data_IF_241601958599
#
_entry.id   IF_241601958599
#
_cell.length_a   1.000
_cell.length_b   1.000
_cell.length_c   1.000
_cell.angle_alpha   90.00
_cell.angle_beta   90.00
_cell.angle_gamma   90.00
#
_symmetry.space_group_name_H-M   'P 1'
#
loop_
_entity.id
_entity.type
_entity.pdbx_description
1 polymer ?
#
# COMPACT_ATOMS: atom_id res chain seq x y z
N UNK A 1 -8.55 13.06 -1.30
CA UNK A 1 -9.79 11.88 -1.71
C UNK A 1 -8.71 10.59 -1.92
N UNK A 2 -8.69 9.43 -1.16
CA UNK A 2 -8.57 8.12 -1.55
C UNK A 2 -9.80 7.29 -2.60
N UNK A 3 -9.07 6.73 -3.45
CA UNK A 3 -9.55 5.97 -4.62
C UNK A 3 -9.09 4.18 -4.05
N UNK A 4 -9.88 3.37 -3.94
CA UNK A 4 -10.10 2.37 -3.86
C UNK A 4 -10.93 1.29 -4.57
N UNK A 5 -10.98 0.18 -4.71
CA UNK A 5 -11.92 -1.06 -5.11
C UNK A 5 -12.82 -1.51 -4.63
N UNK A 6 -13.76 -2.18 -4.86
CA UNK A 6 -14.63 -2.74 -4.28
C UNK A 6 -14.40 -4.54 -4.00
N UNK A 7 -13.20 -4.01 -4.45
CA UNK A 7 -12.63 -5.35 -4.24
C UNK A 7 -11.80 -5.79 -3.20
N UNK A 8 -11.07 -4.62 -2.67
CA UNK A 8 -10.55 -4.63 -1.05
C UNK A 8 -10.83 -5.22 -0.08
N UNK A 9 -9.18 -5.92 0.45
CA UNK A 9 -9.92 -6.38 1.57
C UNK A 9 -9.74 -5.54 2.72
N UNK A 10 -10.75 -5.91 3.92
CA UNK A 10 -10.72 -4.85 5.34
C UNK A 10 -9.57 -4.24 5.58
N UNK A 11 -8.03 -5.14 5.21
CA UNK A 11 -6.93 -4.54 5.81
C UNK A 11 -6.22 -3.44 4.91
N UNK A 12 -7.24 -3.02 3.81
CA UNK A 12 -7.06 -2.14 2.59
C UNK A 12 -8.13 -0.88 2.39
N UNK A 13 -8.95 -1.43 3.29
CA UNK A 13 -10.03 -0.58 3.71
C UNK A 13 -9.98 0.78 4.68
N UNK A 14 -10.02 -0.72 5.93
CA UNK A 14 -10.49 0.17 7.31
C UNK A 14 -9.80 1.41 7.53
N UNK A 15 -7.93 1.01 7.68
CA UNK A 15 -7.40 2.55 7.72
C UNK A 15 -7.76 3.78 7.37
N UNK A 16 -7.63 3.77 5.77
CA UNK A 16 -8.50 4.96 5.39
C UNK A 16 -9.78 5.51 5.72
N UNK A 17 -10.32 4.37 6.56
CA UNK A 17 -11.88 4.61 7.48
C UNK A 17 -11.67 5.45 8.43
N UNK A 18 -10.64 5.46 9.36
CA UNK A 18 -10.05 5.19 10.27
C UNK A 18 -9.50 7.16 10.14
N UNK A 19 -9.09 7.20 8.56
CA UNK A 19 -8.24 8.99 8.15
C UNK A 19 -9.85 9.42 7.76
N UNK A 20 -10.54 8.90 7.65
CA UNK A 20 -11.84 9.87 7.54
C UNK A 20 -12.67 10.19 8.15
N UNK A 21 -12.51 9.60 9.19
CA UNK A 21 -12.82 9.79 10.78
C UNK A 21 -11.96 10.95 11.11
N UNK A 22 -10.86 10.88 11.23
CA UNK A 22 -9.50 12.06 11.89
C UNK A 22 -9.49 12.78 11.60
N UNK A 23 -9.42 12.73 9.99
CA UNK A 23 -8.63 14.16 8.94
C UNK A 23 -10.02 14.18 8.36
N UNK A 24 -11.06 13.91 7.63
CA UNK A 24 -12.25 14.26 7.16
C UNK A 24 -11.74 13.83 5.89
N UNK A 25 -10.81 12.64 4.98
CA UNK A 25 -10.89 12.34 3.87
C UNK A 25 -11.77 11.77 3.46
N UNK A 26 -12.25 12.21 2.16
CA UNK A 26 -13.02 11.39 1.50
C UNK A 26 -12.37 9.68 0.80
N UNK A 27 -13.61 8.75 0.80
CA UNK A 27 -13.13 7.52 0.23
C UNK A 27 -13.87 7.26 -0.98
N UNK A 28 -13.59 7.44 -2.59
CA UNK A 28 -14.12 6.81 -3.92
C UNK A 28 -13.93 5.43 -3.77
N UNK A 29 -14.94 4.77 -4.69
CA UNK A 29 -14.70 2.94 -4.97
C UNK A 29 -15.11 3.22 -6.52
N UNK A 30 -13.99 2.77 -7.00
CA UNK A 30 -14.42 2.10 -8.18
C UNK A 30 -15.00 0.68 -8.08
N UNK A 31 -16.05 0.90 -8.74
CA UNK A 31 -17.52 -0.20 -8.72
C UNK A 31 -17.02 -1.36 -9.69
N UNK A 32 -17.53 -2.85 -9.30
CA UNK A 32 -17.53 -4.04 -9.85
C UNK A 32 -18.44 -3.67 -11.04
N UNK A 33 -18.17 -4.57 -12.10
CA UNK A 33 -19.03 -4.47 -13.04
C UNK A 33 -20.28 -5.90 -12.87
N UNK A 34 -20.36 -6.11 -14.13
CA UNK A 34 -22.12 -7.17 -13.96
C UNK A 34 -21.15 -8.85 -13.63
N UNK A 35 -19.94 -8.48 -14.06
CA UNK A 35 -19.07 -9.86 -14.46
C UNK A 35 -18.60 -10.30 -12.87
N UNK A 36 -18.25 -8.83 -12.11
CA UNK A 36 -17.20 -9.05 -10.91
C UNK A 36 -16.24 -8.49 -10.83
N UNK A 37 -15.99 -8.22 -12.24
CA UNK A 37 -14.28 -6.91 -12.34
C UNK A 37 -14.30 -5.96 -12.50
N UNK A 38 -12.86 -5.32 -11.83
CA UNK A 38 -12.60 -4.15 -11.99
C UNK A 38 -11.99 -3.64 -13.35
N UNK A 39 -12.80 -2.33 -14.24
CA UNK A 39 -12.25 -2.05 -15.19
C UNK A 39 -11.29 -0.76 -15.12
N UNK A 40 -10.43 -0.72 -15.97
CA UNK A 40 -9.60 0.57 -16.19
C UNK A 40 -10.23 1.97 -15.87
N UNK A 41 -11.54 1.90 -17.23
CA UNK A 41 -12.90 2.66 -17.36
C UNK A 41 -13.03 2.69 -15.68
N UNK A 42 -13.69 1.75 -14.71
CA UNK A 42 -14.43 1.97 -13.80
C UNK A 42 -13.37 2.85 -12.97
N UNK A 43 -12.06 2.07 -12.89
CA UNK A 43 -11.12 3.68 -12.05
C UNK A 43 -11.02 4.55 -12.19
N UNK A 44 -10.45 5.30 -13.66
CA UNK A 44 -10.39 6.02 -14.35
C UNK A 44 -11.65 7.19 -14.01
N UNK A 45 -12.79 7.13 -14.11
CA UNK A 45 -14.14 7.77 -14.02
C UNK A 45 -14.34 8.32 -12.12
N UNK A 46 -13.90 7.22 -11.51
CA UNK A 46 -13.91 7.82 -10.43
C UNK A 46 -12.42 8.58 -9.61
N UNK A 47 -11.39 9.10 -10.53
CA UNK A 47 -10.16 9.68 -10.53
C UNK A 47 -10.62 11.25 -10.59
N UNK A 48 -10.22 12.04 -9.37
CA UNK A 48 -10.92 13.39 -9.64
C UNK A 48 -9.31 14.35 -9.81
N UNK A 49 -9.58 15.62 -9.52
CA UNK A 49 -8.25 16.43 -9.01
C UNK A 49 -7.97 16.55 -7.72
N UNK A 50 -8.86 15.87 -6.76
CA UNK A 50 -8.38 15.52 -5.32
C UNK A 50 -7.93 14.17 -4.96
N UNK A 51 -8.25 13.44 -6.03
CA UNK A 51 -7.66 11.92 -5.49
C UNK A 51 -5.86 11.98 -5.40
N UNK A 52 -5.55 11.77 -4.02
CA UNK A 52 -4.11 11.86 -3.88
C UNK A 52 -3.39 10.84 -3.97
N UNK A 53 -4.08 9.44 -3.73
CA UNK A 53 -3.66 8.07 -3.70
C UNK A 53 -4.66 6.81 -4.57
N UNK A 54 -4.18 5.87 -4.93
CA UNK A 54 -5.13 5.16 -5.31
C UNK A 54 -4.51 3.21 -4.59
N UNK A 55 -5.83 2.90 -4.15
CA UNK A 55 -5.32 1.58 -3.52
C UNK A 55 -6.36 0.33 -3.53
N UNK A 56 -5.00 -0.58 -4.12
CA UNK A 56 -5.59 -1.77 -5.49
C UNK A 56 -5.72 -3.07 -4.64
N UNK A 57 -6.08 -3.78 -4.73
CA UNK A 57 -5.40 -5.34 -4.60
C UNK A 57 -4.75 -5.84 -5.90
N UNK A 58 -3.65 -6.83 -5.65
CA UNK A 58 -3.60 -7.24 -6.80
C UNK A 58 -4.08 -8.41 -7.27
N UNK A 59 -4.53 -9.19 -5.98
CA UNK A 59 -5.71 -10.82 -6.91
C UNK A 59 -6.53 -10.52 -5.58
N UNK A 60 -7.42 -11.08 -5.95
CA UNK A 60 -8.92 -11.05 -4.96
C UNK A 60 -8.75 -11.99 -4.16
N UNK A 61 -9.18 -12.05 -2.95
CA UNK A 61 -8.86 -12.87 -2.19
C UNK A 61 -10.43 -13.43 -1.93
N UNK A 62 -11.40 -12.70 -2.68
CA UNK A 62 -13.11 -13.42 -2.41
C UNK A 62 -13.40 -14.23 -3.79
N UNK A 63 -12.74 -13.05 -5.02
CA UNK A 63 -13.31 -13.40 -6.37
C UNK A 63 -12.42 -14.31 -7.29
N UNK A 64 -10.54 -14.10 -6.65
CA UNK A 64 -9.86 -14.28 -7.67
C UNK A 64 -9.34 -13.94 -8.43
N UNK A 65 -10.37 -12.68 -8.59
CA UNK A 65 -9.97 -11.47 -9.59
C UNK A 65 -8.31 -11.17 -9.77
N UNK A 66 -7.55 -11.28 -10.99
CA UNK A 66 -6.20 -10.30 -10.75
C UNK A 66 -6.47 -9.19 -11.33
N UNK A 67 -5.86 -8.08 -10.81
CA UNK A 67 -5.94 -6.55 -11.41
C UNK A 67 -4.79 -6.15 -12.42
N UNK A 68 -5.26 -5.60 -13.41
CA UNK A 68 -4.25 -5.16 -14.16
C UNK A 68 -3.43 -4.02 -13.71
N UNK A 69 -2.14 -4.71 -12.84
CA UNK A 69 -1.97 -3.36 -12.00
C UNK A 69 -1.01 -2.29 -12.88
N UNK A 70 -0.47 -3.35 -13.71
CA UNK A 70 0.62 -2.35 -14.33
C UNK A 70 -0.20 -1.34 -15.62
N UNK A 71 -1.33 -1.43 -15.74
CA UNK A 71 -1.93 -0.45 -16.44
C UNK A 71 -2.87 0.57 -15.58
N UNK A 72 -2.71 0.01 -14.59
CA UNK A 72 -3.65 0.99 -12.87
C UNK A 72 -2.40 2.08 -12.60
N UNK A 73 -1.11 1.21 -12.69
CA UNK A 73 -0.14 2.11 -11.93
C UNK A 73 0.12 3.36 -13.50
N UNK A 74 0.34 2.81 -14.44
CA UNK A 74 0.37 4.15 -16.03
C UNK A 74 -0.55 5.55 -15.75
N UNK A 75 -2.16 4.66 -16.03
CA UNK A 75 -3.15 5.45 -15.59
C UNK A 75 -3.04 6.77 -14.42
N UNK A 76 -2.76 5.86 -13.22
CA UNK A 76 -2.34 6.94 -11.96
C UNK A 76 -1.41 7.85 -12.19
N UNK A 77 0.11 7.27 -12.79
CA UNK A 77 0.98 8.00 -12.85
C UNK A 77 1.07 9.24 -13.71
N UNK A 78 0.28 8.82 -15.24
CA UNK A 78 -0.18 9.84 -16.01
C UNK A 78 -0.72 10.68 -15.55
N UNK A 79 -1.34 11.00 -14.44
CA UNK A 79 -2.13 11.65 -13.69
C UNK A 79 -1.48 12.36 -12.19
N UNK A 80 -0.28 12.16 -11.75
CA UNK A 80 0.95 11.89 -10.93
C UNK A 80 0.06 11.46 -9.35
N UNK A 81 -0.29 10.84 -9.74
CA UNK A 81 -0.75 9.99 -8.66
C UNK A 81 -0.15 8.57 -8.12
N UNK A 82 0.17 8.58 -6.99
CA UNK A 82 0.44 7.20 -6.37
C UNK A 82 -0.37 6.30 -6.44
N UNK A 83 0.29 4.93 -6.27
CA UNK A 83 -0.84 3.34 -6.23
C UNK A 83 -0.07 2.83 -4.96
N UNK A 84 -0.36 2.29 -4.01
CA UNK A 84 -1.10 1.16 -2.85
C UNK A 84 -1.60 -0.13 -3.62
N UNK A 85 -0.58 -0.95 -3.74
CA UNK A 85 -1.00 -2.18 -4.49
C UNK A 85 -1.20 -3.37 -2.70
N UNK A 86 -2.33 -3.47 -2.89
CA UNK A 86 -2.17 -5.01 -1.34
C UNK A 86 -2.29 -6.38 -2.56
N UNK A 87 -0.59 -6.62 -2.19
CA UNK A 87 -0.33 -8.00 -2.82
C UNK A 87 -0.53 -9.21 -1.64
N UNK A 88 -1.15 -9.12 -1.04
CA UNK A 88 -1.42 -10.31 -0.01
C UNK A 88 -1.54 -11.42 -0.47
N UNK A 89 -2.30 -11.47 -1.96
CA UNK A 89 -2.55 -12.99 -2.29
C UNK A 89 -1.84 -12.91 -3.82
N UNK A 90 -1.42 -11.87 -4.53
CA UNK A 90 -0.84 -12.07 -5.87
C UNK A 90 0.97 -12.07 -5.03
N UNK A 91 1.57 -12.01 -4.22
CA UNK A 91 2.27 -12.16 -3.49
C UNK A 91 3.29 -14.25 -3.64
N UNK A 92 2.50 -14.88 -3.15
CA UNK A 92 2.57 -16.12 -3.27
C UNK A 92 1.97 -16.76 -4.45
N UNK A 93 1.34 -16.05 -5.41
CA UNK A 93 0.48 -17.25 -6.48
C UNK A 93 1.25 -16.23 -7.89
N UNK A 94 1.62 -15.13 -8.12
CA UNK A 94 2.14 -14.63 -9.18
C UNK A 94 3.77 -13.93 -9.05
N UNK A 95 4.12 -14.12 -10.31
CA UNK A 95 5.59 -14.07 -10.54
C UNK A 95 5.21 -12.14 -10.46
N UNK A 96 6.11 -11.30 -9.24
CA UNK A 96 6.35 -10.10 -8.90
C UNK A 96 7.57 -9.72 -9.73
N UNK A 97 7.85 -8.45 -10.49
CA UNK A 97 8.87 -7.82 -10.75
C UNK A 97 8.14 -6.62 -10.32
N UNK A 98 9.12 -5.59 -9.00
CA UNK A 98 8.61 -4.69 -8.83
C UNK A 98 8.73 -3.54 -9.88
N UNK A 99 10.00 -3.62 -10.33
CA UNK A 99 10.29 -2.68 -11.43
C UNK A 99 9.28 -2.91 -12.78
N UNK A 100 9.24 -3.47 -13.05
CA UNK A 100 7.94 -3.48 -14.20
C UNK A 100 6.65 -2.91 -13.77
N UNK A 101 6.08 -3.52 -12.78
CA UNK A 101 5.04 -2.99 -12.18
C UNK A 101 5.13 -1.63 -11.67
N UNK A 102 6.24 -1.27 -11.43
CA UNK A 102 6.69 0.28 -11.21
C UNK A 102 5.08 0.77 -9.93
N UNK A 103 4.64 0.23 -9.22
CA UNK A 103 3.73 0.94 -8.11
C UNK A 103 4.91 1.16 -7.03
N UNK A 104 4.31 2.52 -6.57
CA UNK A 104 4.79 3.16 -5.28
C UNK A 104 4.95 2.04 -4.42
N UNK A 105 4.01 2.09 -3.78
CA UNK A 105 4.11 0.67 -2.55
C UNK A 105 3.07 -0.66 -2.69
N UNK A 106 3.67 -1.65 -2.13
CA UNK A 106 3.36 -2.51 -2.26
C UNK A 106 3.63 -4.04 -1.36
N UNK A 107 2.42 -4.26 -0.55
CA UNK A 107 2.11 -4.63 0.87
C UNK A 107 2.36 -5.99 0.88
N UNK A 108 2.61 -7.10 1.59
CA UNK A 108 2.50 -8.70 1.84
C UNK A 108 2.50 -9.33 3.14
N UNK A 109 1.55 -9.96 3.42
CA UNK A 109 1.64 -10.40 4.36
C UNK A 109 2.43 -11.97 4.42
N UNK A 110 3.55 -12.26 5.65
CA UNK A 110 4.34 -13.47 5.36
C UNK A 110 3.94 -14.58 5.40
N UNK A 111 2.94 -14.09 6.55
CA UNK A 111 2.12 -15.88 6.89
C UNK A 111 1.58 -16.14 5.41
N UNK A 112 0.94 -15.86 4.49
CA UNK A 112 0.61 -16.22 3.07
C UNK A 112 1.67 -16.55 2.50
N UNK A 113 2.76 -16.38 2.16
CA UNK A 113 4.00 -16.41 1.34
C UNK A 113 4.84 -16.97 1.88
N UNK A 114 4.41 -18.65 2.91
CA UNK A 114 5.47 -19.46 3.34
C UNK A 114 6.20 -18.78 4.60
N UNK A 115 6.11 -17.78 5.05
CA UNK A 115 6.70 -17.26 6.55
C UNK A 115 5.80 -17.16 7.51
N UNK A 116 6.15 -16.34 8.78
CA UNK A 116 5.84 -16.85 9.94
C UNK A 116 4.70 -15.42 10.00
N UNK A 117 3.22 -15.92 11.05
CA UNK A 117 2.52 -14.74 11.26
C UNK A 117 2.87 -13.55 11.98
N UNK A 118 2.19 -12.70 11.97
CA UNK A 118 2.21 -11.43 12.58
C UNK A 118 4.05 -10.67 12.05
N UNK A 119 4.42 -10.92 10.82
CA UNK A 119 5.25 -9.98 10.31
C UNK A 119 4.51 -10.04 8.55
N UNK A 120 4.94 -8.22 8.12
CA UNK A 120 4.43 -8.02 7.05
C UNK A 120 5.68 -7.54 6.24
N UNK A 121 5.64 -7.21 5.21
CA UNK A 121 6.69 -6.44 3.83
C UNK A 121 5.88 -5.52 3.53
N UNK A 122 6.38 -4.26 3.39
CA UNK A 122 6.15 -3.25 2.52
C UNK A 122 7.22 -2.93 1.48
N UNK A 123 7.06 -3.24 0.72
CA UNK A 123 8.27 -2.33 -0.43
C UNK A 123 7.32 -0.69 -0.93
N UNK A 124 8.45 -0.18 -0.74
CA UNK A 124 7.94 1.14 -1.05
C UNK A 124 9.32 1.88 -2.12
N UNK A 125 9.11 3.05 -3.26
CA UNK A 125 9.78 3.28 -3.75
C UNK A 125 10.90 4.67 -2.62
N UNK A 126 12.11 4.55 -3.17
CA UNK A 126 12.70 5.08 -2.35
C UNK A 126 12.25 6.41 -1.83
N UNK A 127 12.08 7.27 -3.12
CA UNK A 127 11.33 9.02 -2.88
C UNK A 127 10.37 8.90 -1.98
N UNK A 128 9.56 7.85 -1.60
CA UNK A 128 8.55 7.72 -0.67
C UNK A 128 8.91 7.98 1.06
N UNK A 129 10.09 6.66 0.69
CA UNK A 129 10.85 6.27 2.02
C UNK A 129 11.70 7.86 2.79
N UNK A 130 12.08 8.14 1.74
CA UNK A 130 12.73 9.71 2.12
C UNK A 130 12.16 10.81 2.47
N UNK A 131 11.01 11.04 2.01
CA UNK A 131 9.85 12.05 1.86
C UNK A 131 8.94 11.51 3.25
N UNK A 132 8.39 10.27 3.40
CA UNK A 132 7.26 10.29 4.55
C UNK A 132 7.65 10.26 6.09
N UNK A 133 7.34 10.71 7.02
CA UNK A 133 7.61 10.10 8.62
C UNK A 133 7.50 8.67 8.63
N UNK A 134 8.25 7.78 9.33
CA UNK A 134 8.07 6.93 10.56
C UNK A 134 6.77 7.18 10.75
N UNK A 135 5.82 5.97 10.96
CA UNK A 135 4.45 5.32 11.37
C UNK A 135 4.84 5.15 12.76
N UNK A 136 5.67 4.37 13.26
CA UNK A 136 5.99 4.34 14.81
C UNK A 136 6.97 4.40 15.03
N UNK A 137 7.46 5.01 16.49
CA UNK A 137 8.72 5.31 16.94
C UNK A 137 9.27 3.98 18.01
N UNK A 138 10.44 4.04 17.71
CA UNK A 138 11.10 3.37 19.20
C UNK A 138 12.62 2.93 18.58
N UNK A 139 13.23 1.80 19.61
CA UNK A 139 14.62 1.17 19.50
C UNK A 139 15.20 1.20 17.76
N UNK A 140 16.04 1.11 17.67
CA UNK A 140 16.82 0.37 16.43
C UNK A 140 16.82 1.62 14.68
N UNK A 141 15.90 2.61 15.28
CA UNK A 141 15.44 3.25 13.92
C UNK A 141 15.86 4.32 13.94
N UNK A 142 16.43 4.71 15.33
CA UNK A 142 17.14 6.20 15.05
C UNK A 142 18.27 6.40 14.97
N UNK A 143 18.92 7.73 14.74
CA UNK A 143 20.04 8.20 14.47
C UNK A 143 20.46 8.67 15.35
N UNK A 144 19.82 9.61 15.90
CA UNK A 144 20.62 10.71 17.37
C UNK A 144 19.48 10.90 18.27
N UNK A 145 19.29 10.85 19.31
CA UNK A 145 18.77 11.30 20.58
C UNK A 145 19.05 12.41 21.16
N UNK A 146 18.50 13.64 21.15
CA UNK A 146 18.83 14.87 21.92
C UNK A 146 17.66 15.32 22.34
N UNK A 147 18.23 16.48 23.59
CA UNK A 147 16.24 16.67 23.99
C UNK A 147 15.82 17.66 23.42
N UNK A 148 16.10 17.89 22.85
CA UNK A 148 15.32 19.33 21.30
C UNK A 148 15.10 18.45 20.09
N UNK A 149 15.46 17.12 20.34
CA UNK A 149 15.08 16.75 19.05
C UNK A 149 15.66 14.77 18.76
N UNK A 150 15.54 14.60 17.94
CA UNK A 150 15.92 12.93 17.19
C UNK A 150 15.82 13.04 15.45
N UNK A 151 16.95 12.34 15.53
CA UNK A 151 17.07 11.96 13.79
C UNK A 151 16.78 10.44 13.85
N UNK A 152 16.37 10.40 12.71
CA UNK A 152 16.36 9.00 12.29
C UNK A 152 17.23 7.80 11.30
N UNK A 153 17.58 6.64 11.55
CA UNK A 153 18.45 6.03 11.03
C UNK A 153 18.51 6.19 9.34
N UNK A 154 19.09 5.47 8.87
CA UNK A 154 19.38 5.13 7.26
C UNK A 154 18.49 4.14 7.16
N UNK A 155 17.62 4.34 5.48
CA UNK A 155 17.06 3.44 5.12
C UNK A 155 17.47 1.99 5.03
N UNK A 156 16.33 1.12 5.29
CA UNK A 156 15.27 0.90 5.32
C UNK A 156 15.24 1.21 7.05
N UNK A 157 16.26 1.11 8.05
CA UNK A 157 16.21 1.24 9.46
C UNK A 157 14.68 2.24 9.99
N UNK A 158 15.15 3.25 9.36
CA UNK A 158 13.89 4.55 9.86
C UNK A 158 12.34 3.70 9.86
N UNK A 159 11.84 3.11 9.09
CA UNK A 159 10.33 2.20 9.44
C UNK A 159 10.55 1.47 10.40
N UNK A 160 11.96 0.46 10.92
CA UNK A 160 11.63 -0.37 11.41
C UNK A 160 11.99 -0.42 12.90
N UNK A 161 10.82 -0.01 13.69
CA UNK A 161 10.75 0.22 15.30
C UNK A 161 10.47 -0.47 16.30
N UNK A 162 11.66 -0.84 17.13
CA UNK A 162 11.52 -1.76 17.76
C UNK A 162 12.23 -3.29 17.60
N UNK A 163 12.28 -4.17 18.89
CA UNK A 163 13.21 -5.65 18.24
C UNK A 163 13.07 -6.40 17.18
N UNK A 164 12.88 -6.92 16.30
CA UNK A 164 12.47 -7.62 15.45
C UNK A 164 12.32 -8.78 16.48
N UNK A 165 11.25 -9.28 15.22
CA UNK A 165 10.44 -10.82 15.84
C UNK A 165 11.46 -11.97 15.53
N UNK A 166 12.65 -11.93 16.50
CA UNK A 166 13.79 -12.75 16.03
C UNK A 166 13.92 -14.45 16.78
N UNK A 167 11.93 -15.01 17.36
CA UNK A 167 12.00 -16.42 17.07
C UNK A 167 10.91 -17.10 16.11
N UNK A 168 11.15 -16.16 14.90
CA UNK A 168 9.86 -16.48 14.04
C UNK A 168 10.93 -16.88 12.61
#
# INVERSE_FOLDING_TARGET
EVLLTELEHHSNYVPWHYLRKSKGIKIEFAEINEDGEITLESIEKKITPKTKIIGVTHLSNVTGAILPIKEIVQLAHSKNIPVLVDGCQGAPHLKLDMQDLDCDFYAISCHKMYGPTGLGILYAKKKWLEELPPYQGGGGMIGEVKKDGITYGDLPNKYEAGTMATAQ
#
